data_IF_971117229964
#
_entry.id   IF_971117229964
#
_cell.length_a   1.000
_cell.length_b   1.000
_cell.length_c   1.000
_cell.angle_alpha   90.00
_cell.angle_beta   90.00
_cell.angle_gamma   90.00
#
_symmetry.space_group_name_H-M   'P 1'
#
loop_
_entity.id
_entity.type
_entity.pdbx_description
1 polymer ?
#
# COMPACT_ATOMS: atom_id res chain seq x y z
N UNK A 1 26.13 -5.46 16.74
CA UNK A 1 25.58 -5.38 15.78
C UNK A 1 25.15 -3.98 15.09
N UNK A 2 25.68 -3.65 14.37
CA UNK A 2 25.09 -2.54 13.68
C UNK A 2 23.54 -3.03 12.90
N UNK A 3 22.51 -2.00 13.35
CA UNK A 3 21.20 -2.11 12.37
C UNK A 3 21.92 -1.81 11.13
N UNK A 4 22.09 -3.05 10.23
CA UNK A 4 21.92 -2.68 8.36
C UNK A 4 21.03 -2.41 8.02
N UNK A 5 19.91 -1.53 8.42
CA UNK A 5 18.84 -1.71 7.39
C UNK A 5 17.90 -0.08 8.24
N UNK A 6 18.42 0.56 8.68
CA UNK A 6 18.41 1.88 9.43
C UNK A 6 18.44 3.28 8.63
N UNK A 7 17.64 4.16 8.63
CA UNK A 7 17.34 5.37 8.14
C UNK A 7 18.31 6.50 8.72
N UNK A 8 19.66 6.84 8.76
CA UNK A 8 19.76 7.89 10.01
C UNK A 8 19.11 8.79 10.33
N UNK A 9 19.42 9.36 11.98
CA UNK A 9 18.22 10.04 12.23
C UNK A 9 17.78 11.08 11.99
N UNK A 10 16.65 11.65 11.74
CA UNK A 10 16.66 12.95 11.13
C UNK A 10 16.02 12.89 9.71
N UNK A 11 16.53 11.52 8.91
CA UNK A 11 15.83 11.61 8.00
C UNK A 11 14.77 10.43 7.36
N UNK A 12 14.23 10.58 6.27
CA UNK A 12 13.17 10.38 5.91
C UNK A 12 13.14 9.40 4.45
N UNK A 13 12.37 8.03 4.68
CA UNK A 13 12.37 7.49 3.24
C UNK A 13 11.18 7.71 2.52
N UNK A 14 11.55 7.69 1.02
CA UNK A 14 10.26 7.22 0.14
C UNK A 14 10.46 5.62 0.05
N UNK A 15 8.64 5.37 0.34
CA UNK A 15 8.40 4.01 0.25
C UNK A 15 8.12 3.93 -1.30
N UNK A 16 8.92 2.37 -1.62
CA UNK A 16 8.32 1.26 -3.00
C UNK A 16 7.79 0.09 -2.25
N UNK A 17 6.71 -0.24 -3.47
CA UNK A 17 6.42 -1.35 -3.49
C UNK A 17 6.47 -2.25 -4.39
N UNK A 18 7.91 -2.02 -4.83
CA UNK A 18 8.75 -2.33 -5.83
C UNK A 18 9.76 -2.48 -5.82
N UNK A 19 11.28 -3.75 -6.27
CA UNK A 19 12.30 -3.31 -6.26
C UNK A 19 12.75 -3.35 -7.65
N UNK A 20 11.93 -2.51 -8.11
CA UNK A 20 12.70 -1.64 -9.17
C UNK A 20 11.71 -0.21 -9.52
N UNK A 21 11.89 0.42 -9.70
CA UNK A 21 11.42 1.88 -9.35
C UNK A 21 12.92 2.84 -9.88
N UNK A 22 11.96 4.20 -10.34
CA UNK A 22 12.74 5.31 -10.66
C UNK A 22 12.93 5.88 -9.56
N UNK A 23 14.94 6.77 -9.76
CA UNK A 23 14.46 7.60 -9.91
C UNK A 23 15.19 8.97 -10.10
N UNK A 24 14.02 9.95 -9.99
CA UNK A 24 14.15 11.33 -10.58
C UNK A 24 15.40 12.03 -10.11
N UNK A 25 16.28 12.77 -11.12
CA UNK A 25 17.46 13.58 -10.08
C UNK A 25 17.06 14.73 -11.39
N UNK A 26 18.14 15.71 -10.78
CA UNK A 26 18.41 17.30 -11.94
C UNK A 26 20.19 17.13 -11.22
N UNK A 27 20.24 18.27 -12.06
CA UNK A 27 21.88 18.20 -12.66
C UNK A 27 21.93 19.61 -12.57
N UNK A 28 22.02 20.46 -12.03
CA UNK A 28 22.64 22.36 -11.78
C UNK A 28 23.58 22.48 -12.84
N UNK A 29 23.63 23.82 -12.97
CA UNK A 29 24.29 24.30 -13.96
C UNK A 29 25.60 23.61 -14.93
N UNK A 30 25.22 22.52 -15.27
CA UNK A 30 25.99 21.64 -15.82
C UNK A 30 24.83 21.27 -17.19
N UNK A 31 25.57 20.99 -18.40
CA UNK A 31 24.60 20.79 -19.66
C UNK A 31 24.54 19.56 -19.62
N UNK A 32 23.88 18.94 -20.12
CA UNK A 32 23.58 17.43 -20.23
C UNK A 32 25.26 16.88 -20.89
N UNK A 33 24.81 17.62 -22.04
CA UNK A 33 26.28 17.13 -23.13
C UNK A 33 27.90 17.27 -22.58
N UNK A 34 27.70 18.22 -21.62
CA UNK A 34 29.08 18.67 -20.72
C UNK A 34 28.96 17.14 -19.75
N UNK A 35 28.05 16.14 -19.25
CA UNK A 35 28.37 15.23 -18.94
C UNK A 35 28.92 13.99 -19.58
N UNK A 36 30.51 13.47 -18.88
CA UNK A 36 30.96 12.61 -19.45
C UNK A 36 30.21 11.22 -18.79
N UNK A 37 30.05 11.19 -17.31
CA UNK A 37 29.51 10.06 -16.64
C UNK A 37 28.64 10.52 -15.48
N UNK A 38 27.50 9.72 -15.31
CA UNK A 38 26.87 9.51 -14.01
C UNK A 38 26.58 8.48 -13.76
N UNK A 39 27.43 8.32 -12.12
CA UNK A 39 26.97 7.32 -11.49
C UNK A 39 26.20 7.16 -10.28
N UNK A 40 25.44 6.41 -10.24
CA UNK A 40 24.29 6.09 -9.03
C UNK A 40 24.95 5.27 -7.84
N UNK A 41 25.21 6.16 -7.03
CA UNK A 41 25.82 5.14 -5.75
C UNK A 41 25.00 4.86 -5.21
N UNK A 42 24.78 3.73 -3.98
CA UNK A 42 24.03 3.05 -2.85
C UNK A 42 24.52 2.82 -1.85
N UNK A 43 23.70 3.02 -0.52
CA UNK A 43 24.57 2.43 0.58
C UNK A 43 22.85 1.60 1.25
N UNK A 44 23.58 0.25 2.13
CA UNK A 44 22.55 -0.57 2.80
C UNK A 44 21.98 -0.17 3.82
N UNK A 45 23.55 0.33 4.54
CA UNK A 45 23.82 0.18 5.78
C UNK A 45 24.29 1.82 6.69
N UNK A 46 23.27 2.37 6.43
CA UNK A 46 23.31 4.17 6.63
C UNK A 46 24.00 5.03 6.71
N UNK A 47 24.63 4.75 5.30
CA UNK A 47 26.13 6.04 4.65
C UNK A 47 27.44 4.84 5.45
N UNK A 48 27.04 3.39 5.98
CA UNK A 48 28.63 2.73 6.57
C UNK A 48 29.48 2.88 5.60
N UNK A 49 29.09 2.12 4.27
CA UNK A 49 29.74 1.83 2.82
C UNK A 49 28.93 2.38 1.47
N UNK A 50 29.15 2.34 0.76
CA UNK A 50 28.93 2.89 -0.47
C UNK A 50 29.68 2.03 -1.67
N UNK A 51 28.68 1.85 -2.61
CA UNK A 51 29.13 1.06 -3.77
C UNK A 51 28.52 1.85 -4.89
N UNK A 52 29.01 1.75 -6.14
CA UNK A 52 28.40 2.15 -7.17
C UNK A 52 27.57 1.18 -7.63
N UNK A 53 26.34 1.47 -8.02
CA UNK A 53 25.14 0.56 -8.18
C UNK A 53 24.58 0.30 -10.14
N UNK A 54 25.17 1.40 -10.92
CA UNK A 54 25.04 2.01 -11.60
C UNK A 54 25.22 2.78 -12.33
N UNK A 55 25.67 3.16 -14.14
CA UNK A 55 25.91 4.11 -14.78
C UNK A 55 24.35 4.60 -15.36
N UNK A 56 24.04 5.61 -15.30
CA UNK A 56 23.11 6.61 -16.62
C UNK A 56 23.57 6.47 -18.00
N UNK A 57 23.64 5.63 -18.95
CA UNK A 57 24.10 5.50 -20.18
C UNK A 57 23.30 6.93 -21.02
N UNK A 58 22.17 7.05 -21.14
CA UNK A 58 21.54 8.35 -21.79
C UNK A 58 21.31 9.38 -21.01
N UNK A 59 21.76 9.89 -19.68
CA UNK A 59 21.84 10.62 -18.88
C UNK A 59 20.64 11.60 -18.55
N UNK A 60 19.43 11.04 -18.26
CA UNK A 60 18.05 11.58 -18.71
C UNK A 60 17.90 11.38 -17.23
N UNK A 61 17.21 11.74 -16.61
CA UNK A 61 15.95 11.67 -15.63
C UNK A 61 14.50 10.74 -16.15
N UNK A 62 14.11 9.98 -15.61
CA UNK A 62 14.43 9.37 -14.41
C UNK A 62 15.85 8.03 -14.60
N UNK A 63 16.21 7.61 -13.86
CA UNK A 63 17.17 7.03 -13.94
C UNK A 63 16.40 5.11 -13.28
N UNK A 64 16.48 3.95 -14.18
CA UNK A 64 15.99 3.09 -13.37
C UNK A 64 16.60 2.08 -12.26
N UNK A 65 16.35 1.95 -11.23
CA UNK A 65 17.20 1.28 -10.38
C UNK A 65 16.31 0.02 -10.50
N UNK A 66 16.98 -1.41 -9.92
CA UNK A 66 17.01 -2.54 -9.48
C UNK A 66 17.62 -3.03 -8.18
N UNK A 67 17.18 -3.12 -7.27
CA UNK A 67 17.56 -4.31 -5.90
C UNK A 67 16.89 -5.11 -6.00
N UNK A 68 17.95 -6.12 -5.07
CA UNK A 68 17.82 -7.70 -4.98
C UNK A 68 16.27 -8.10 -4.13
N UNK A 69 16.64 -7.31 -2.83
CA UNK A 69 15.90 -7.81 -1.85
C UNK A 69 14.87 -6.38 -1.04
N UNK A 70 14.41 -6.32 -0.22
CA UNK A 70 13.72 -5.41 0.95
C UNK A 70 14.30 -4.73 1.88
N UNK A 71 14.54 -3.81 1.99
CA UNK A 71 15.01 -3.12 2.62
C UNK A 71 15.42 -1.62 2.47
N UNK A 72 16.15 -0.84 3.18
CA UNK A 72 16.33 0.54 3.44
C UNK A 72 17.53 1.12 2.49
N UNK A 73 17.39 1.42 1.41
CA UNK A 73 18.52 2.23 0.63
C UNK A 73 18.41 3.69 0.08
N UNK A 74 20.07 3.93 0.72
CA UNK A 74 20.34 5.57 0.40
C UNK A 74 21.48 5.57 -1.32
N UNK A 75 20.54 6.39 -1.96
CA UNK A 75 21.26 6.78 -3.08
C UNK A 75 21.72 8.04 -3.01
N UNK A 76 22.78 8.27 -4.20
CA UNK A 76 23.52 9.63 -3.94
C UNK A 76 24.13 9.61 -5.36
N UNK A 77 24.17 10.27 -6.03
CA UNK A 77 24.31 11.23 -7.68
C UNK A 77 25.55 11.23 -8.10
N UNK A 78 26.88 10.62 -8.58
CA UNK A 78 27.89 11.56 -8.69
C UNK A 78 28.22 11.49 -10.60
N UNK A 79 28.77 12.51 -10.58
CA UNK A 79 29.06 13.39 -11.92
C UNK A 79 30.36 13.59 -11.79
N UNK A 80 30.74 13.27 -13.32
CA UNK A 80 32.06 13.34 -14.27
C UNK A 80 31.67 14.15 -15.17
N UNK A 81 32.20 15.63 -15.82
CA UNK A 81 32.21 16.07 -16.61
C UNK A 81 33.63 16.07 -17.90
N UNK A 82 33.10 16.03 -19.36
CA UNK A 82 33.65 16.11 -20.03
C UNK A 82 35.38 17.18 -19.94
N UNK A 83 35.48 17.93 -18.88
CA UNK A 83 36.57 18.72 -18.67
C UNK A 83 36.99 18.44 -17.52
N UNK A 84 36.72 17.04 -16.68
CA UNK A 84 37.81 16.84 -16.19
C UNK A 84 37.07 17.32 -14.71
N UNK A 85 36.02 17.80 -14.63
CA UNK A 85 35.55 18.12 -13.00
C UNK A 85 34.72 16.91 -12.55
N UNK A 86 34.71 16.46 -11.15
CA UNK A 86 33.85 15.55 -10.52
C UNK A 86 33.51 16.30 -9.08
N UNK A 87 32.32 15.07 -9.01
CA UNK A 87 31.39 15.35 -7.66
C UNK A 87 32.49 14.44 -7.45
N UNK A 88 32.60 14.54 -5.57
CA UNK A 88 33.23 13.40 -4.45
C UNK A 88 32.51 12.20 -4.66
N UNK A 89 33.68 11.11 -4.47
CA UNK A 89 32.71 9.86 -4.27
C UNK A 89 32.64 9.67 -2.92
N UNK A 90 31.15 9.43 -2.79
CA UNK A 90 30.75 9.23 -1.43
C UNK A 90 31.43 7.83 -0.81
N UNK A 91 31.53 8.40 0.56
CA UNK A 91 32.54 7.81 1.14
C UNK A 91 31.94 7.55 3.02
N UNK A 92 32.28 6.83 3.91
CA UNK A 92 31.70 6.54 5.10
C UNK A 92 31.66 7.54 6.00
N UNK A 93 30.10 8.08 6.42
CA UNK A 93 29.47 8.45 7.12
C UNK A 93 28.96 9.61 6.74
N UNK A 94 29.14 9.63 5.15
CA UNK A 94 28.24 10.60 4.03
C UNK A 94 26.78 10.28 4.20
N UNK A 95 25.66 11.55 4.11
CA UNK A 95 24.55 11.39 3.19
C UNK A 95 24.11 10.87 2.29
N UNK A 96 22.71 9.81 2.32
CA UNK A 96 22.23 10.23 1.25
C UNK A 96 21.54 10.98 0.32
N UNK A 97 21.49 11.46 -0.65
CA UNK A 97 20.56 12.28 -1.69
C UNK A 97 19.54 12.05 -1.41
N UNK A 98 18.49 10.47 -1.46
CA UNK A 98 17.46 10.08 -1.63
C UNK A 98 17.30 8.60 -0.80
N UNK A 99 16.46 8.45 0.30
CA UNK A 99 16.24 7.07 0.89
C UNK A 99 15.10 6.57 0.33
N UNK A 100 15.18 5.37 0.30
CA UNK A 100 14.04 4.57 -0.25
C UNK A 100 14.39 2.85 0.56
N UNK A 101 12.91 3.28 1.46
CA UNK A 101 12.76 1.63 1.66
C UNK A 101 11.54 1.31 0.78
N UNK A 102 12.49 0.09 -0.03
CA UNK A 102 11.13 -1.24 -0.41
C UNK A 102 10.89 -2.29 0.40
N UNK A 103 9.02 -2.38 0.13
CA UNK A 103 8.96 -2.73 0.92
C UNK A 103 7.77 -3.62 0.23
N UNK A 104 7.81 -5.19 -0.39
CA UNK A 104 6.95 -5.91 -1.38
C UNK A 104 5.89 -6.57 -0.63
N UNK A 105 6.37 -6.79 0.36
CA UNK A 105 5.16 -7.89 1.48
C UNK A 105 4.25 -7.24 1.61
N UNK A 106 3.15 -7.99 0.92
CA UNK A 106 1.64 -7.73 1.14
C UNK A 106 0.96 -7.90 2.52
N UNK A 107 0.16 -6.88 3.19
CA UNK A 107 -0.32 -7.20 4.35
C UNK A 107 -1.40 -8.51 4.01
N UNK A 108 -1.15 -9.32 5.52
CA UNK A 108 -2.35 -10.31 5.80
C UNK A 108 -3.97 -10.07 6.33
N UNK A 109 -4.93 -10.30 5.47
CA UNK A 109 -5.98 -9.79 6.05
C UNK A 109 -7.51 -10.83 6.31
N UNK A 110 -8.51 -11.05 6.58
CA UNK A 110 -9.14 -12.08 6.62
C UNK A 110 -10.74 -11.83 7.39
N UNK A 111 -11.78 -12.35 6.75
CA UNK A 111 -12.92 -11.77 7.18
C UNK A 111 -13.27 -13.36 8.47
N UNK A 112 -13.52 -12.65 9.64
CA UNK A 112 -13.37 -13.59 10.37
C UNK A 112 -14.36 -14.43 10.61
N UNK A 113 -15.52 -13.32 11.07
CA UNK A 113 -16.83 -13.28 11.60
C UNK A 113 -18.12 -12.23 11.19
N UNK A 114 -19.81 -12.69 10.86
CA UNK A 114 -20.50 -12.06 10.04
C UNK A 114 -21.57 -12.20 10.66
N UNK A 115 -21.66 -11.91 11.94
CA UNK A 115 -23.46 -11.85 12.83
C UNK A 115 -23.73 -10.87 12.85
N UNK A 116 -24.96 -10.82 12.50
CA UNK A 116 -26.24 -10.27 12.71
C UNK A 116 -26.24 -8.87 13.97
N UNK A 117 -26.26 -7.96 13.96
CA UNK A 117 -26.57 -7.22 15.27
C UNK A 117 -27.88 -7.40 15.65
N UNK A 118 -27.42 -7.20 16.77
CA UNK A 118 -28.78 -7.19 17.87
C UNK A 118 -29.30 -5.93 18.71
N UNK A 119 -30.24 -5.78 19.62
CA UNK A 119 -30.72 -4.57 20.39
C UNK A 119 -30.47 -3.65 19.75
N UNK A 120 -29.39 -2.68 20.06
CA UNK A 120 -28.84 -1.32 19.30
C UNK A 120 -28.43 -1.33 18.11
N UNK A 121 -28.20 -2.58 18.28
CA UNK A 121 -27.01 -2.61 16.42
C UNK A 121 -28.10 -3.71 15.57
N UNK A 122 -29.58 -3.78 15.55
CA UNK A 122 -30.43 -4.49 14.96
C UNK A 122 -30.58 -3.77 13.84
N UNK A 123 -30.81 -4.53 12.90
CA UNK A 123 -30.43 -4.46 11.10
C UNK A 123 -28.91 -3.71 10.95
N UNK A 124 -28.40 -4.34 11.34
CA UNK A 124 -26.76 -4.13 11.06
C UNK A 124 -25.63 -5.73 11.00
N UNK A 125 -25.57 -5.79 9.79
CA UNK A 125 -24.53 -6.70 9.81
C UNK A 125 -23.06 -6.53 10.52
N UNK A 126 -22.23 -7.39 11.70
CA UNK A 126 -21.35 -7.01 12.06
C UNK A 126 -20.09 -7.42 11.61
N UNK A 127 -19.36 -6.36 10.25
CA UNK A 127 -18.28 -7.35 10.09
C UNK A 127 -17.30 -7.63 10.98
N UNK A 128 -16.40 -8.32 11.03
CA UNK A 128 -15.27 -8.53 11.73
C UNK A 128 -14.21 -9.00 10.89
N UNK A 129 -13.24 -9.05 11.28
CA UNK A 129 -11.86 -9.20 10.59
C UNK A 129 -11.04 -9.59 11.36
N UNK A 130 -9.38 -9.63 10.69
CA UNK A 130 -8.08 -9.81 11.15
C UNK A 130 -7.24 -9.41 9.96
N UNK A 131 -6.87 -8.33 10.44
CA UNK A 131 -5.77 -8.03 9.34
C UNK A 131 -3.92 -7.69 10.17
N UNK A 132 -3.08 -7.90 9.54
CA UNK A 132 -1.35 -7.62 10.17
C UNK A 132 -0.67 -7.56 9.25
N UNK A 133 0.18 -6.67 9.51
CA UNK A 133 1.15 -5.77 8.76
C UNK A 133 2.31 -5.43 9.33
N UNK A 134 3.75 -5.52 9.19
CA UNK A 134 4.46 -4.50 10.08
C UNK A 134 4.24 -3.02 9.90
N UNK A 135 4.05 -2.40 9.17
CA UNK A 135 3.35 -0.95 8.85
C UNK A 135 2.06 -0.76 7.69
N UNK A 136 0.72 -0.89 8.56
CA UNK A 136 -0.04 -0.17 8.05
C UNK A 136 -0.17 1.00 7.41
N UNK A 137 -0.91 1.43 6.62
CA UNK A 137 -1.28 2.64 5.95
C UNK A 137 -2.44 3.59 6.98
N UNK A 138 -2.62 4.59 7.05
CA UNK A 138 -3.50 5.26 8.29
C UNK A 138 -4.66 4.76 8.61
N UNK A 139 -5.43 4.64 7.17
CA UNK A 139 -6.68 3.91 6.97
C UNK A 139 -6.40 2.74 5.74
N UNK A 140 -6.08 1.62 6.77
CA UNK A 140 -5.98 0.62 5.45
C UNK A 140 -7.23 -0.24 5.11
N UNK A 141 -8.27 -0.25 5.44
CA UNK A 141 -9.53 -1.26 4.97
C UNK A 141 -10.58 -0.05 4.47
N UNK A 142 -10.84 -1.20 3.10
CA UNK A 142 -11.80 -0.96 2.68
C UNK A 142 -12.71 -1.90 2.44
N UNK A 143 -13.89 -1.93 2.57
CA UNK A 143 -15.28 -2.71 2.66
C UNK A 143 -16.00 -3.13 1.74
N UNK A 144 -15.96 -3.70 0.71
CA UNK A 144 -17.02 -4.27 -0.53
C UNK A 144 -17.92 -5.00 -0.28
N UNK A 145 -19.44 -5.04 -0.95
CA UNK A 145 -20.06 -5.78 -1.06
C UNK A 145 -20.41 -6.46 -2.56
N UNK A 146 -21.00 -7.42 -3.50
CA UNK A 146 -21.19 -7.87 -4.89
C UNK A 146 -22.38 -8.83 -4.25
N UNK A 147 -23.28 -9.18 -6.06
CA UNK A 147 -24.38 -10.06 -5.81
C UNK A 147 -23.90 -11.61 -6.33
N UNK A 148 -22.21 -11.13 -6.90
CA UNK A 148 -21.68 -11.82 -7.71
C UNK A 148 -20.51 -12.37 -7.21
N UNK A 149 -19.64 -13.28 -7.03
CA UNK A 149 -18.43 -14.00 -6.52
C UNK A 149 -17.21 -12.83 -7.09
N UNK A 150 -18.09 -12.83 -8.41
CA UNK A 150 -16.22 -12.21 -9.48
C UNK A 150 -16.30 -10.74 -9.22
N UNK A 151 -17.81 -10.43 -8.70
CA UNK A 151 -18.05 -8.84 -9.15
C UNK A 151 -19.43 -8.47 -10.01
N UNK A 152 -19.43 -7.26 -10.40
CA UNK A 152 -18.86 -5.81 -10.00
C UNK A 152 -18.87 -5.73 -8.24
N UNK A 153 -17.84 -5.06 -7.92
CA UNK A 153 -17.82 -5.06 -6.23
C UNK A 153 -18.15 -3.30 -6.03
N UNK A 154 -18.96 -2.90 -5.30
CA UNK A 154 -19.62 -1.49 -4.81
C UNK A 154 -18.91 -1.67 -3.31
N UNK A 155 -18.47 -0.42 -3.95
CA UNK A 155 -18.22 0.16 -1.68
C UNK A 155 -18.90 0.11 -0.95
N UNK A 156 -19.12 -0.47 0.43
CA UNK A 156 -19.84 -0.12 1.89
C UNK A 156 -18.75 0.80 2.26
N UNK A 157 -17.62 0.71 2.67
CA UNK A 157 -17.21 2.05 3.44
C UNK A 157 -15.35 1.55 3.25
N UNK A 158 -14.82 3.02 3.09
CA UNK A 158 -13.37 3.05 2.27
C UNK A 158 -12.63 3.78 3.83
N UNK A 159 -11.47 3.52 3.76
CA UNK A 159 -10.54 4.20 4.37
C UNK A 159 -10.94 4.08 6.16
N UNK A 160 -10.86 2.86 6.59
CA UNK A 160 -11.22 2.59 7.58
C UNK A 160 -10.05 2.46 8.64
N UNK A 161 -9.98 2.49 10.00
CA UNK A 161 -8.73 2.44 10.42
C UNK A 161 -8.93 0.61 10.68
N UNK A 162 -7.39 -0.25 10.83
CA UNK A 162 -7.62 -1.48 11.27
C UNK A 162 -8.31 -1.52 12.81
N UNK A 163 -9.36 -1.57 12.84
CA UNK A 163 -10.17 -1.28 14.25
C UNK A 163 -10.75 -3.13 14.74
N UNK A 164 -10.56 -3.93 13.84
CA UNK A 164 -11.07 -5.18 13.63
C UNK A 164 -12.44 -5.52 13.54
N UNK A 165 -13.21 -4.47 13.40
CA UNK A 165 -14.97 -4.34 12.88
C UNK A 165 -15.28 -3.64 12.58
N UNK A 166 -16.22 -3.38 11.75
CA UNK A 166 -17.61 -2.38 11.58
C UNK A 166 -18.84 -3.11 11.53
N UNK A 167 -19.55 -2.21 11.68
CA UNK A 167 -21.34 -2.41 11.88
C UNK A 167 -21.83 -1.51 10.67
N UNK A 168 -22.22 -2.52 9.74
CA UNK A 168 -22.79 -2.06 8.32
C UNK A 168 -24.39 -2.08 8.38
N UNK A 169 -24.91 -0.91 8.28
CA UNK A 169 -26.23 -1.02 8.34
C UNK A 169 -26.86 -1.27 6.99
N UNK A 170 -27.65 -2.81 7.16
CA UNK A 170 -28.52 -3.14 5.86
C UNK A 170 -29.67 -2.21 5.39
N UNK A 171 -29.94 -1.82 4.58
CA UNK A 171 -31.01 -1.01 3.83
C UNK A 171 -31.64 -1.92 3.40
N UNK A 172 -33.07 -1.47 2.58
CA UNK A 172 -33.88 -2.22 1.61
C UNK A 172 -33.53 -1.78 0.26
N UNK A 173 -32.15 -1.39 0.09
CA UNK A 173 -31.45 -0.93 -1.29
C UNK A 173 -30.56 -2.17 -1.41
N UNK A 174 -30.00 -2.78 -0.33
CA UNK A 174 -28.82 -3.51 -0.71
C UNK A 174 -29.64 -4.96 -0.89
N UNK A 175 -28.75 -5.77 -1.78
CA UNK A 175 -29.86 -7.14 -2.38
C UNK A 175 -29.64 -8.12 -0.88
N UNK A 176 -30.75 -9.09 -0.92
CA UNK A 176 -30.82 -10.28 0.17
C UNK A 176 -29.34 -10.90 0.28
N UNK A 177 -28.96 -10.99 -0.65
CA UNK A 177 -27.89 -12.11 -0.76
C UNK A 177 -26.39 -11.19 -1.56
N UNK A 178 -25.50 -11.34 -0.78
CA UNK A 178 -24.43 -10.78 -1.19
C UNK A 178 -23.00 -11.41 -0.77
N UNK A 179 -22.19 -11.63 -1.58
CA UNK A 179 -21.08 -11.90 -1.21
C UNK A 179 -19.95 -10.47 -0.78
N UNK A 180 -19.22 -10.63 0.43
CA UNK A 180 -18.07 -9.95 1.16
C UNK A 180 -16.69 -9.61 0.48
N UNK A 181 -16.26 -8.61 0.51
CA UNK A 181 -14.55 -8.47 0.52
C UNK A 181 -14.30 -7.06 1.03
N UNK A 182 -12.74 -8.00 1.56
CA UNK A 182 -12.12 -6.56 2.61
C UNK A 182 -10.82 -6.60 1.58
N UNK A 183 -10.39 -5.43 1.86
CA UNK A 183 -9.03 -5.08 1.38
C UNK A 183 -8.63 -4.00 2.22
N UNK A 184 -6.96 -5.09 2.29
CA UNK A 184 -5.73 -4.07 3.06
C UNK A 184 -5.00 -3.65 2.46
N UNK A 185 -4.38 -2.33 2.85
CA UNK A 185 -3.56 -1.81 2.05
C UNK A 185 -2.24 -1.48 2.89
N UNK A 186 -0.63 -1.11 2.91
CA UNK A 186 -0.10 -1.15 3.85
C UNK A 186 0.36 0.48 3.81
N UNK A 187 2.09 0.64 4.04
CA UNK A 187 2.41 1.89 3.84
C UNK A 187 3.06 1.93 2.64
N UNK A 188 3.27 1.16 2.68
CA UNK A 188 4.59 1.55 0.81
C UNK A 188 3.00 1.28 -0.38
N UNK A 189 2.06 0.50 -0.11
CA UNK A 189 0.96 0.52 -1.02
C UNK A 189 0.60 -0.73 -1.54
N UNK A 190 1.25 -1.59 -0.48
CA UNK A 190 0.93 -3.15 -1.37
C UNK A 190 -0.89 -3.35 -0.51
N UNK A 191 -1.08 -4.25 -1.69
CA UNK A 191 -2.81 -4.43 -1.50
C UNK A 191 -2.87 -6.60 -1.43
N UNK A 192 -3.47 -6.77 -0.85
CA UNK A 192 -4.21 -7.68 -0.18
C UNK A 192 -5.61 -7.94 -0.29
N UNK A 193 -6.21 -8.96 -0.36
CA UNK A 193 -7.80 -9.13 -0.42
C UNK A 193 -7.98 -10.41 -0.07
N UNK A 194 -9.52 -10.39 1.06
CA UNK A 194 -10.15 -11.71 1.43
C UNK A 194 -11.28 -11.72 1.06
N UNK A 195 -12.28 -12.56 0.73
CA UNK A 195 -13.98 -12.67 0.42
C UNK A 195 -14.41 -13.36 0.68
N UNK A 196 -16.01 -13.45 1.08
CA UNK A 196 -16.28 -14.85 1.27
C UNK A 196 -16.82 -15.62 -0.06
N UNK A 197 -16.52 -17.09 0.48
CA UNK A 197 -16.56 -17.98 -0.61
C UNK A 197 -18.20 -18.55 -0.79
N UNK A 198 -19.07 -18.14 -0.04
CA UNK A 198 -20.16 -18.27 -0.21
C UNK A 198 -21.27 -16.90 0.52
N UNK A 199 -22.59 -16.77 -0.22
CA UNK A 199 -23.76 -15.70 -0.50
C UNK A 199 -23.76 -15.89 0.84
N UNK A 200 -24.10 -14.38 1.34
CA UNK A 200 -24.54 -14.23 3.09
C UNK A 200 -26.14 -13.88 2.61
N UNK A 201 -26.53 -14.31 3.72
CA UNK A 201 -28.34 -14.36 3.33
C UNK A 201 -28.70 -12.96 4.36
N UNK A 202 -28.94 -11.91 3.94
CA UNK A 202 -29.29 -10.95 4.53
C UNK A 202 -30.31 -10.42 5.25
N UNK A 203 -31.74 -11.27 4.68
CA UNK A 203 -33.28 -11.29 4.48
C UNK A 203 -33.43 -10.87 6.54
N UNK A 204 -32.94 -11.71 7.68
CA UNK A 204 -33.56 -11.54 8.98
C UNK A 204 -32.10 -10.24 8.85
N UNK A 205 -32.17 -9.30 8.75
CA UNK A 205 -31.80 -8.01 8.92
C UNK A 205 -32.73 -6.62 8.31
N UNK A 206 -33.36 -7.20 7.76
CA UNK A 206 -34.46 -6.27 6.74
C UNK A 206 -35.98 -7.32 6.59
N UNK A 207 -36.39 -7.44 7.78
CA UNK A 207 -37.99 -7.93 7.83
C UNK A 207 -38.94 -7.33 6.85
N UNK A 208 -39.22 -7.85 5.75
CA UNK A 208 -40.73 -7.34 4.58
C UNK A 208 -41.51 -8.33 4.52
N UNK A 209 -42.74 -7.61 5.04
CA UNK A 209 -44.03 -8.24 4.87
C UNK A 209 -44.85 -7.17 3.72
N UNK A 210 -45.81 -7.85 3.07
CA UNK A 210 -46.89 -7.26 2.09
C UNK A 210 -48.04 -8.13 2.54
N UNK A 211 -49.49 -7.04 2.50
CA UNK A 211 -50.84 -7.22 2.41
C UNK A 211 -50.97 -8.44 0.86
N UNK A 212 -51.35 -9.28 1.16
CA UNK A 212 -51.74 -9.70 -0.10
C UNK A 212 -53.40 -10.24 -0.62
N UNK A 213 -54.17 -9.64 0.48
CA UNK A 213 -55.32 -9.73 0.15
C UNK A 213 -56.32 -8.88 1.17
N UNK A 214 -57.17 -8.60 1.04
CA UNK A 214 -58.80 -8.11 1.59
C UNK A 214 -59.96 -8.63 1.21
N UNK A 215 -60.40 -9.51 2.60
CA UNK A 215 -61.82 -9.85 2.28
C UNK A 215 -62.50 -9.24 3.31
N UNK A 216 -63.76 -8.52 2.85
CA UNK A 216 -64.60 -7.77 3.55
C UNK A 216 -65.57 -8.90 4.69
N UNK A 217 -65.89 -8.77 5.56
CA UNK A 217 -66.44 -9.26 6.54
C UNK A 217 -68.05 -8.68 6.54
N UNK A 218 -68.94 -10.22 6.45
CA UNK A 218 -70.10 -9.96 6.24
C UNK A 218 -71.01 -9.09 7.78
#
# INVERSE_FOLDING_TARGET
>A
GANLNRIPDGEYAKLSNSRKFELDYQVDHIRADDIAKLEIWVTENGGGSWQMQSIDQDRQSPVLIDVDDDGVYGFRLRIQTNDGLESLQPTKGDSADVWVEVDTTKPSVELASLPFGRKKDAGKLIVNWRAVDKRFAAKPITLFYSVNLDGPWQVIVEKLPNSSQFKWPVTDRIPRRVFLRIEAVDAAGNRNVHQTSQSIDLSGLNPRGMIRSVRPIQ
#
